data_IF_411711669852
#
_entry.id   IF_411711669852
#
_cell.length_a   1.000
_cell.length_b   1.000
_cell.length_c   1.000
_cell.angle_alpha   90.00
_cell.angle_beta   90.00
_cell.angle_gamma   90.00
#
_symmetry.space_group_name_H-M   'P 1'
#
loop_
_entity.id
_entity.type
_entity.pdbx_description
1 polymer ?
#
# COMPACT_ATOMS: atom_id res chain seq x y z
N UNK A 1 29.78 20.92 -33.70
CA UNK A 1 29.41 20.48 -32.39
C UNK A 1 28.50 19.07 -32.53
N UNK A 2 28.95 17.91 -32.23
CA UNK A 2 28.22 17.02 -31.73
C UNK A 2 27.80 16.73 -30.17
N UNK A 3 26.44 16.48 -29.83
CA UNK A 3 25.91 16.41 -28.54
C UNK A 3 25.94 15.24 -28.49
N UNK A 4 26.55 14.77 -27.72
CA UNK A 4 26.82 12.72 -26.49
C UNK A 4 25.80 12.62 -26.28
N UNK A 5 24.60 12.28 -26.63
CA UNK A 5 23.68 11.52 -26.03
C UNK A 5 24.19 10.11 -25.14
N UNK A 6 24.53 10.23 -24.28
CA UNK A 6 24.69 9.53 -23.09
C UNK A 6 23.60 8.05 -22.75
N UNK A 7 23.78 7.09 -23.92
CA UNK A 7 22.77 6.05 -23.85
C UNK A 7 23.11 4.89 -22.72
N UNK A 8 22.40 5.18 -21.70
CA UNK A 8 22.45 4.64 -20.37
C UNK A 8 22.05 3.03 -20.32
N UNK A 9 23.00 2.15 -21.09
CA UNK A 9 22.58 0.89 -20.92
C UNK A 9 22.56 -0.01 -19.56
N UNK A 10 21.16 0.14 -19.57
CA UNK A 10 21.39 -0.79 -18.18
C UNK A 10 21.79 -2.27 -18.55
N UNK A 11 22.46 -3.16 -18.13
CA UNK A 11 22.87 -4.34 -17.88
C UNK A 11 21.58 -4.99 -17.11
N UNK A 12 20.84 -5.44 -18.17
CA UNK A 12 19.95 -7.04 -17.40
C UNK A 12 20.84 -8.25 -16.75
N UNK A 13 21.48 -8.02 -15.33
CA UNK A 13 21.79 -8.84 -14.62
C UNK A 13 20.76 -10.14 -14.05
N UNK A 14 20.67 -11.40 -14.74
CA UNK A 14 19.58 -12.49 -14.86
C UNK A 14 20.04 -13.09 -12.84
N UNK A 15 19.56 -12.60 -12.18
CA UNK A 15 19.58 -12.15 -11.04
C UNK A 15 19.04 -13.72 -10.05
N UNK A 16 20.27 -14.32 -9.55
CA UNK A 16 18.85 -14.98 -8.29
C UNK A 16 17.68 -15.23 -7.72
N UNK A 17 17.14 -16.31 -7.44
CA UNK A 17 15.76 -15.82 -7.60
C UNK A 17 14.79 -15.20 -6.23
N UNK A 18 14.44 -14.34 -6.56
CA UNK A 18 13.48 -12.88 -6.43
C UNK A 18 12.88 -13.78 -5.02
N UNK A 19 12.32 -14.91 -4.49
CA UNK A 19 11.53 -15.86 -3.73
C UNK A 19 11.96 -15.94 -1.92
N UNK A 20 13.20 -15.23 -2.01
CA UNK A 20 13.13 -14.84 -0.49
C UNK A 20 12.54 -13.74 0.38
N UNK A 21 12.99 -12.30 -0.19
CA UNK A 21 11.79 -11.64 0.29
C UNK A 21 10.65 -11.47 0.10
N UNK A 22 10.37 -11.97 -0.77
CA UNK A 22 8.59 -12.17 -1.56
C UNK A 22 8.06 -12.94 -0.67
N UNK A 23 8.79 -14.13 0.42
CA UNK A 23 8.10 -15.25 0.88
C UNK A 23 8.18 -14.34 2.43
N UNK A 24 9.28 -13.86 2.58
CA UNK A 24 9.08 -13.17 4.15
C UNK A 24 8.34 -11.86 4.13
N UNK A 25 7.90 -11.27 3.33
CA UNK A 25 7.25 -10.31 2.88
C UNK A 25 5.70 -10.70 3.31
N UNK A 26 5.14 -11.85 2.49
CA UNK A 26 4.18 -13.20 2.93
C UNK A 26 4.02 -12.91 4.50
N UNK A 27 5.00 -14.14 4.79
CA UNK A 27 5.37 -14.08 6.66
C UNK A 27 4.93 -12.95 7.37
N UNK A 28 5.42 -11.49 7.17
CA UNK A 28 5.71 -10.40 7.95
C UNK A 28 4.17 -9.76 7.75
N UNK A 29 3.31 -9.90 6.31
CA UNK A 29 1.68 -9.99 6.10
C UNK A 29 1.23 -10.36 6.81
N UNK A 30 1.01 -11.91 7.05
CA UNK A 30 0.83 -12.73 7.61
C UNK A 30 0.62 -12.52 9.43
N UNK A 31 1.57 -12.39 9.66
CA UNK A 31 1.33 -12.07 11.19
C UNK A 31 0.79 -10.22 11.64
N UNK A 32 1.08 -9.53 10.50
CA UNK A 32 0.56 -8.33 10.82
C UNK A 32 -1.38 -8.76 10.77
N UNK A 33 -2.11 -9.35 9.85
CA UNK A 33 -3.29 -10.03 9.77
C UNK A 33 -3.87 -10.66 10.78
N UNK A 34 -3.08 -11.12 11.37
CA UNK A 34 -3.20 -11.83 12.70
C UNK A 34 -3.57 -11.07 13.67
N UNK A 35 -2.44 -10.17 14.06
CA UNK A 35 -1.83 -9.18 15.15
C UNK A 35 -3.27 -8.20 15.44
N UNK A 36 -3.57 -7.73 13.82
CA UNK A 36 -4.72 -6.82 13.99
C UNK A 36 -5.79 -7.36 13.96
N UNK A 37 -6.21 -8.56 13.47
CA UNK A 37 -7.39 -9.30 13.82
C UNK A 37 -7.74 -9.00 15.32
N UNK A 38 -6.83 -9.04 16.29
CA UNK A 38 -7.50 -9.33 18.13
C UNK A 38 -7.42 -7.98 18.39
N UNK A 39 -7.55 -6.84 17.97
CA UNK A 39 -7.87 -5.46 18.22
C UNK A 39 -9.35 -5.32 18.05
N UNK A 40 -9.54 -4.61 18.82
CA UNK A 40 -10.83 -4.10 18.95
C UNK A 40 -11.38 -2.61 18.89
N UNK A 41 -12.37 -2.10 18.31
CA UNK A 41 -12.67 -0.58 18.15
C UNK A 41 -13.88 -0.30 18.48
N UNK A 42 -14.23 0.84 19.25
CA UNK A 42 -15.32 1.11 19.62
C UNK A 42 -16.22 1.94 18.76
N UNK A 43 -17.10 2.28 18.95
CA UNK A 43 -18.03 3.61 18.14
C UNK A 43 -17.39 5.13 18.39
N UNK A 44 -17.06 5.87 16.91
CA UNK A 44 -17.71 5.47 16.27
C UNK A 44 -17.50 4.21 14.39
N UNK A 45 -16.49 3.66 15.35
CA UNK A 45 -16.12 2.77 14.60
C UNK A 45 -17.44 1.43 14.67
N UNK A 46 -18.21 1.35 13.21
CA UNK A 46 -18.89 0.15 13.76
C UNK A 46 -18.80 -1.07 13.14
N UNK A 47 -17.58 -0.58 11.43
CA UNK A 47 -17.10 -2.23 10.43
C UNK A 47 -15.86 -1.62 10.92
N UNK A 48 -15.20 -2.76 10.58
CA UNK A 48 -13.06 -2.64 10.58
C UNK A 48 -13.45 -3.34 9.57
N UNK A 49 -12.62 -3.52 8.25
CA UNK A 49 -12.39 -4.52 7.58
C UNK A 49 -10.52 -4.80 7.42
N UNK A 50 -10.50 -5.62 7.23
CA UNK A 50 -9.18 -6.15 7.21
C UNK A 50 -8.75 -6.89 5.75
N UNK A 51 -8.17 -6.20 4.71
CA UNK A 51 -8.30 -6.63 3.59
C UNK A 51 -7.07 -7.97 3.56
N UNK A 52 -6.44 -8.13 4.10
CA UNK A 52 -5.23 -9.29 4.60
C UNK A 52 -5.64 -10.19 4.46
N UNK A 53 -7.00 -10.04 5.38
CA UNK A 53 -7.87 -11.51 6.03
C UNK A 53 -8.68 -11.81 4.87
N UNK A 54 -9.85 -11.22 4.22
CA UNK A 54 -10.42 -11.71 3.26
C UNK A 54 -10.66 -11.61 1.90
N UNK A 55 -9.26 -10.55 1.48
CA UNK A 55 -8.35 -10.85 0.31
C UNK A 55 -7.05 -10.92 0.33
N UNK A 56 -6.40 -11.58 1.05
CA UNK A 56 -5.53 -12.63 1.36
C UNK A 56 -5.06 -13.14 0.10
N UNK A 57 -5.58 -14.14 -0.79
CA UNK A 57 -5.27 -14.39 -1.84
C UNK A 57 -4.50 -13.33 -2.70
N UNK A 58 -5.42 -12.73 -3.30
CA UNK A 58 -4.74 -11.25 -3.86
C UNK A 58 -3.72 -10.59 -3.32
N UNK A 59 -3.43 -10.50 -2.00
CA UNK A 59 -2.59 -9.70 -1.24
C UNK A 59 -1.32 -10.28 -1.28
N UNK A 60 -1.63 -11.75 -1.37
CA UNK A 60 -0.22 -13.05 -1.08
C UNK A 60 0.40 -12.83 -2.82
N UNK A 61 -0.58 -12.88 -4.04
CA UNK A 61 -0.22 -12.58 -4.97
C UNK A 61 0.13 -11.55 -5.67
N UNK A 62 -0.27 -10.34 -4.98
CA UNK A 62 0.85 -9.25 -5.29
C UNK A 62 2.43 -9.12 -4.90
N UNK A 63 2.18 -9.29 -3.28
CA UNK A 63 3.35 -9.58 -2.69
C UNK A 63 4.21 -10.74 -3.35
N UNK A 64 4.15 -11.77 -3.75
CA UNK A 64 4.69 -13.16 -4.71
C UNK A 64 5.07 -12.69 -5.80
N UNK A 65 4.74 -11.79 -6.53
CA UNK A 65 5.16 -11.43 -7.90
C UNK A 65 5.78 -10.12 -7.83
N UNK A 66 5.65 -9.15 -6.82
CA UNK A 66 6.77 -8.29 -7.06
C UNK A 66 7.42 -7.80 -5.62
N UNK A 67 7.41 -8.89 -4.63
CA UNK A 67 8.31 -8.20 -3.26
C UNK A 67 9.44 -8.81 -3.18
N UNK A 68 9.63 -9.33 -4.73
CA UNK A 68 11.01 -10.08 -4.13
C UNK A 68 12.12 -9.15 -4.82
N UNK A 69 13.18 -9.11 -4.46
CA UNK A 69 14.67 -8.56 -4.52
C UNK A 69 14.49 -7.31 -3.49
N UNK A 70 16.28 -6.70 -3.30
CA UNK A 70 16.21 -5.68 -2.55
C UNK A 70 15.72 -4.87 -3.81
N UNK A 71 15.17 -3.13 -2.73
CA UNK A 71 14.25 -2.07 -3.64
C UNK A 71 15.05 -1.02 -3.17
N UNK A 72 14.84 -0.22 -4.24
CA UNK A 72 15.57 1.17 -4.64
C UNK A 72 14.83 2.19 -3.51
N UNK A 73 13.76 2.03 -3.84
CA UNK A 73 12.51 2.96 -2.97
C UNK A 73 11.36 2.18 -3.16
N UNK A 74 10.72 2.79 -1.30
CA UNK A 74 9.20 1.80 -1.07
C UNK A 74 8.63 3.17 -0.48
N UNK A 75 7.38 2.92 -1.68
CA UNK A 75 6.27 4.29 -1.13
C UNK A 75 5.20 3.38 0.34
N UNK A 76 5.08 4.01 0.61
CA UNK A 76 4.24 4.19 2.17
C UNK A 76 2.88 5.06 2.47
N UNK A 77 2.31 4.03 1.98
CA UNK A 77 0.44 5.10 2.67
C UNK A 77 0.33 4.69 3.53
N UNK A 78 -1.06 5.58 4.04
CA UNK A 78 -1.91 5.20 5.48
C UNK A 78 -2.36 4.62 5.32
N UNK A 79 -3.76 3.99 5.01
CA UNK A 79 -4.43 2.87 4.78
C UNK A 79 -5.41 2.74 3.96
N UNK A 80 -5.87 1.32 4.24
CA UNK A 80 -7.06 1.26 2.89
C UNK A 80 -7.83 2.51 2.48
N UNK A 81 -8.61 2.33 1.20
CA UNK A 81 -9.95 2.99 1.01
C UNK A 81 -11.22 2.28 0.49
N UNK A 82 -12.12 2.50 0.82
CA UNK A 82 -13.15 1.38 0.93
C UNK A 82 -13.28 1.18 -0.48
N UNK A 83 -12.98 1.99 -1.79
CA UNK A 83 -12.97 1.57 -3.08
C UNK A 83 -11.82 1.13 -3.20
N UNK A 84 -10.91 1.15 -2.73
CA UNK A 84 -9.04 0.70 -3.40
C UNK A 84 -8.75 -0.70 -2.77
N UNK A 85 -7.37 -0.56 -1.79
CA UNK A 85 -7.44 -1.91 -0.82
C UNK A 85 -8.82 -2.32 -0.27
N UNK A 86 -9.38 -2.07 0.23
CA UNK A 86 -10.49 -2.66 0.86
C UNK A 86 -11.69 -3.65 0.03
N UNK A 87 -11.42 -2.98 -1.60
CA UNK A 87 -12.09 -4.04 -2.62
C UNK A 87 -10.67 -4.96 -2.90
N UNK A 88 -9.43 -4.77 -2.82
CA UNK A 88 -8.47 -5.97 -3.78
C UNK A 88 -7.97 -6.05 -3.01
N UNK A 89 -7.26 -6.19 -2.11
CA UNK A 89 -6.20 -6.45 -1.26
C UNK A 89 -4.91 -5.71 -1.05
N UNK A 90 -4.82 -5.00 -2.48
CA UNK A 90 -3.56 -4.17 -2.76
C UNK A 90 -3.49 -2.50 -2.09
N UNK A 91 -2.03 -2.45 -2.26
CA UNK A 91 -2.08 -1.08 -1.30
C UNK A 91 -2.33 -0.15 -2.78
N UNK A 92 -2.93 1.16 -2.34
CA UNK A 92 -3.85 1.87 -3.55
C UNK A 92 -3.67 1.17 -4.29
N UNK A 93 -5.10 -0.35 -4.04
CA UNK A 93 -5.61 -0.51 -5.60
C UNK A 93 -7.33 0.00 -5.82
N UNK A 94 -6.43 0.05 -7.04
CA UNK A 94 -8.40 0.96 -8.22
C UNK A 94 -8.05 -0.66 -9.13
N UNK A 95 -9.73 -0.61 -9.05
CA UNK A 95 -10.05 -2.40 -9.60
C UNK A 95 -9.24 -2.33 -11.07
N UNK A 96 -9.59 -1.31 -12.04
CA UNK A 96 -8.42 -1.31 -13.32
C UNK A 96 -7.30 -1.73 -13.22
N UNK A 97 -7.10 -0.69 -12.48
CA UNK A 97 -5.07 -1.22 -12.33
C UNK A 97 -4.91 -1.96 -11.69
N UNK A 98 -5.34 -2.95 -10.77
CA UNK A 98 -4.88 -4.06 -10.17
C UNK A 98 -5.18 -5.10 -10.82
N UNK A 99 -6.68 -5.25 -11.58
CA UNK A 99 -6.84 -6.47 -12.67
C UNK A 99 -5.89 -6.46 -13.84
N UNK A 100 -6.14 -5.39 -14.59
CA UNK A 100 -5.54 -4.95 -15.84
C UNK A 100 -3.70 -4.70 -16.07
N UNK A 101 -3.16 -4.01 -15.34
CA UNK A 101 -1.98 -3.58 -15.17
C UNK A 101 -1.25 -4.35 -14.29
N UNK A 102 -1.99 -4.23 -13.02
CA UNK A 102 -0.79 -5.53 -12.00
C UNK A 102 -0.88 -7.04 -12.62
N UNK A 103 -2.32 -7.39 -12.69
CA UNK A 103 -2.67 -8.84 -13.28
C UNK A 103 -2.76 -9.37 -11.96
N UNK A 104 -3.30 -9.11 -11.03
CA UNK A 104 -3.52 -9.43 -9.87
C UNK A 104 -5.73 -9.74 -10.21
N UNK A 105 -5.53 -11.30 -10.11
CA UNK A 105 -6.97 -11.81 -10.61
C UNK A 105 -7.05 -13.10 -9.46
N UNK A 106 -6.64 -13.07 -8.60
CA UNK A 106 -6.66 -14.26 -7.46
C UNK A 106 -8.48 -13.81 -6.66
N UNK A 107 -8.93 -14.46 -6.34
CA UNK A 107 -10.33 -14.78 -6.16
C UNK A 107 -10.26 -13.54 -4.21
N UNK A 108 -11.22 -12.89 -3.98
CA UNK A 108 -11.35 -12.12 -3.38
C UNK A 108 -12.76 -12.04 -2.06
N UNK A 109 -12.83 -12.37 -0.94
CA UNK A 109 -13.55 -13.10 -0.22
C UNK A 109 -14.58 -11.23 0.59
N UNK A 110 -15.01 -12.03 1.54
CA UNK A 110 -15.86 -10.77 2.01
C UNK A 110 -15.11 -10.99 3.35
N UNK A 111 -15.66 -9.58 4.04
CA UNK A 111 -14.96 -9.31 5.71
C UNK A 111 -16.52 -9.92 6.43
N UNK A 112 -15.94 -10.52 7.71
CA UNK A 112 -17.30 -11.23 8.43
C UNK A 112 -18.49 -10.50 8.77
N UNK A 113 -18.24 -9.40 8.38
CA UNK A 113 -19.68 -7.73 8.72
C UNK A 113 -19.26 -6.76 7.46
N UNK A 114 -20.24 -6.90 6.62
CA UNK A 114 -20.16 -5.57 5.49
C UNK A 114 -21.22 -4.96 6.17
N UNK A 115 -20.90 -3.40 6.04
CA UNK A 115 -21.66 -2.01 5.85
C UNK A 115 -22.48 -2.05 4.38
N UNK A 116 -23.29 -1.69 4.54
CA UNK A 116 -24.65 -1.68 3.56
C UNK A 116 -23.86 -0.82 2.48
N UNK A 117 -23.60 0.58 3.01
CA UNK A 117 -23.42 1.61 1.65
C UNK A 117 -21.12 1.14 1.36
N UNK A 118 -21.04 0.22 1.75
CA UNK A 118 -19.88 -0.33 1.13
C UNK A 118 -19.27 -1.73 1.62
N UNK A 119 -20.38 -2.40 0.31
CA UNK A 119 -19.80 -4.13 0.16
C UNK A 119 -18.85 -4.14 -0.35
N UNK A 120 -17.93 -5.23 -0.24
CA UNK A 120 -16.92 -5.40 -0.74
C UNK A 120 -17.03 -6.21 -2.53
N UNK A 121 -17.28 -6.11 -3.43
CA UNK A 121 -16.90 -5.95 -4.59
C UNK A 121 -16.37 -7.26 -5.17
N UNK A 122 -15.00 -6.81 -4.81
CA UNK A 122 -14.08 -7.44 -5.20
C UNK A 122 -13.45 -6.66 -6.58
N UNK A 123 -12.91 -7.75 -7.60
CA UNK A 123 -12.84 -7.29 -9.01
C UNK A 123 -14.02 -6.49 -9.43
N UNK A 124 -15.15 -6.63 -9.61
CA UNK A 124 -16.54 -6.64 -9.61
C UNK A 124 -16.88 -4.93 -9.36
N UNK A 125 -15.90 -4.71 -8.65
CA UNK A 125 -16.32 -3.03 -7.73
C UNK A 125 -16.57 -1.88 -9.34
N UNK A 126 -17.26 -1.38 -9.40
CA UNK A 126 -17.98 -0.73 -10.43
C UNK A 126 -17.19 1.05 -10.18
N UNK A 127 -16.84 1.03 -8.76
CA UNK A 127 -16.53 2.70 -8.73
C UNK A 127 -14.48 2.42 -8.33
N UNK A 128 -14.06 3.38 -9.11
CA UNK A 128 -12.86 3.83 -8.69
C UNK A 128 -12.35 4.45 -8.01
N UNK A 129 -11.78 4.40 -7.26
CA UNK A 129 -10.86 4.82 -6.16
C UNK A 129 -9.84 5.74 -6.52
N UNK A 130 -9.70 6.89 -6.43
CA UNK A 130 -9.39 8.48 -7.32
C UNK A 130 -8.26 8.22 -6.77
N UNK A 131 -7.33 7.93 -5.78
CA UNK A 131 -5.79 8.07 -5.41
C UNK A 131 -5.40 7.06 -5.54
N UNK A 132 -6.13 5.88 -5.92
CA UNK A 132 -5.32 4.46 -6.29
C UNK A 132 -5.20 4.60 -8.23
N UNK A 133 -5.85 4.90 -8.86
CA UNK A 133 -6.06 5.60 -10.39
C UNK A 133 -4.88 6.69 -10.79
N UNK A 134 -4.60 7.68 -9.79
CA UNK A 134 -3.90 8.90 -10.18
C UNK A 134 -2.49 8.43 -9.76
N UNK A 135 -2.61 7.23 -8.55
CA UNK A 135 -0.84 6.91 -8.29
C UNK A 135 -0.09 5.19 -9.38
N UNK A 136 -1.12 4.40 -9.93
CA UNK A 136 -1.18 3.63 -10.66
C UNK A 136 -0.98 4.06 -11.96
N UNK A 137 -1.64 4.64 -12.20
CA UNK A 137 -1.74 5.66 -13.53
C UNK A 137 -0.11 6.48 -13.66
N UNK A 138 -0.08 7.07 -13.23
CA UNK A 138 1.06 7.67 -13.23
C UNK A 138 2.61 6.75 -13.53
N UNK A 139 2.28 5.83 -12.37
CA UNK A 139 3.54 4.71 -12.56
C UNK A 139 3.15 3.68 -13.69
N UNK A 140 2.37 3.82 -14.80
CA UNK A 140 1.79 2.75 -15.58
C UNK A 140 2.19 3.67 -17.11
N UNK A 141 1.94 5.13 -16.80
CA UNK A 141 2.57 5.92 -17.79
C UNK A 141 4.10 5.58 -18.14
N UNK A 142 4.67 5.70 -16.85
CA UNK A 142 6.18 6.21 -16.72
C UNK A 142 7.18 4.92 -16.95
N UNK A 143 6.34 3.62 -16.76
CA UNK A 143 7.33 2.46 -16.64
C UNK A 143 6.81 1.54 -17.59
N UNK A 144 5.61 1.75 -18.31
CA UNK A 144 4.88 1.08 -19.20
C UNK A 144 4.61 -0.93 -18.72
N UNK A 145 5.19 -1.35 -18.17
CA UNK A 145 4.81 -2.55 -17.49
C UNK A 145 5.01 -2.63 -15.68
N UNK A 146 4.25 -3.76 -15.13
CA UNK A 146 4.53 -3.48 -13.76
C UNK A 146 5.96 -3.99 -13.36
N UNK A 147 6.22 -4.60 -13.84
CA UNK A 147 7.66 -5.52 -13.95
C UNK A 147 9.18 -4.31 -13.58
N UNK A 148 8.88 -2.99 -14.79
CA UNK A 148 9.63 -2.64 -14.97
C UNK A 148 9.66 -1.83 -13.41
N UNK A 149 8.28 -1.11 -12.82
CA UNK A 149 8.43 -0.38 -11.64
C UNK A 149 8.92 -1.24 -10.26
N UNK A 150 8.50 -2.33 -10.33
CA UNK A 150 8.80 -2.94 -9.34
C UNK A 150 10.25 -3.75 -9.44
N UNK A 151 11.18 -3.65 -10.17
CA UNK A 151 12.17 -3.93 -10.38
C UNK A 151 13.58 -3.16 -9.09
N UNK A 152 12.90 -2.24 -8.88
CA UNK A 152 13.60 -1.30 -8.10
C UNK A 152 12.43 -0.75 -6.60
N UNK A 153 11.42 -0.81 -6.75
CA UNK A 153 10.24 -0.07 -5.96
C UNK A 153 9.49 -0.87 -5.45
N UNK A 154 8.74 -0.71 -4.42
CA UNK A 154 7.31 -1.11 -3.64
C UNK A 154 6.37 -0.32 -2.98
N UNK A 155 5.40 -0.98 -2.59
CA UNK A 155 4.25 -0.42 -2.08
C UNK A 155 3.68 -1.04 -1.22
N UNK A 156 3.49 0.11 -0.09
CA UNK A 156 2.82 -0.70 1.25
C UNK A 156 2.41 0.13 1.85
N UNK A 157 0.79 -0.23 2.65
CA UNK A 157 0.43 0.88 3.27
C UNK A 157 0.88 0.72 4.98
N UNK A 158 1.10 1.69 6.24
CA UNK A 158 1.32 1.39 7.44
C UNK A 158 0.38 0.51 8.12
N UNK A 159 -1.00 1.05 8.30
CA UNK A 159 -2.43 0.17 8.41
C UNK A 159 -3.05 -0.71 7.06
N UNK A 160 -3.01 -1.61 8.09
CA UNK A 160 -4.08 -2.50 6.56
C UNK A 160 -5.24 -2.25 7.08
N UNK A 161 -5.87 -1.60 8.16
CA UNK A 161 -7.45 -1.48 8.23
C UNK A 161 -8.40 -0.14 7.49
N UNK A 162 -9.14 -0.70 7.35
CA UNK A 162 -10.35 0.36 6.81
C UNK A 162 -11.28 0.39 8.20
N UNK A 163 -11.57 1.46 8.65
CA UNK A 163 -12.67 1.68 9.77
C UNK A 163 -13.50 2.58 9.45
N UNK A 164 -14.62 1.59 9.27
CA UNK A 164 -16.39 2.74 8.75
C UNK A 164 -17.03 3.21 9.88
N UNK A 165 -18.05 4.34 9.61
CA UNK A 165 -18.59 4.77 10.77
C UNK A 165 -20.25 3.77 10.51
N UNK A 166 -20.85 4.08 11.14
CA UNK A 166 -22.29 3.89 10.87
C UNK A 166 -23.07 4.51 9.45
N UNK A 167 -22.62 5.56 9.27
CA UNK A 167 -22.60 6.54 7.82
C UNK A 167 -22.22 6.13 6.37
N UNK A 168 -21.32 4.82 6.87
CA UNK A 168 -20.16 4.66 5.67
C UNK A 168 -19.01 4.90 5.69
N UNK A 169 -19.09 6.67 6.42
CA UNK A 169 -17.65 7.52 6.35
C UNK A 169 -16.70 6.67 6.95
N UNK A 170 -15.05 6.38 5.90
CA UNK A 170 -14.00 6.38 6.19
C UNK A 170 -12.99 7.13 7.39
N UNK A 171 -13.18 6.67 7.91
CA UNK A 171 -11.98 6.87 9.55
C UNK A 171 -10.71 6.62 9.22
N UNK A 172 -9.88 7.40 9.36
CA UNK A 172 -8.30 7.34 9.57
C UNK A 172 -8.02 6.95 10.54
N UNK A 173 -6.91 6.00 10.65
CA UNK A 173 -5.94 6.23 11.92
C UNK A 173 -5.66 7.08 12.64
N UNK A 174 -5.74 7.92 12.47
CA UNK A 174 -4.91 9.42 13.35
C UNK A 174 -6.40 9.78 13.71
N UNK A 175 -7.53 9.47 13.53
CA UNK A 175 -8.70 10.10 14.08
C UNK A 175 -9.82 9.14 15.57
N UNK A 176 -8.65 7.80 15.09
CA UNK A 176 -8.84 7.07 16.79
C UNK A 176 -8.59 7.23 17.95
N UNK A 177 -9.40 6.94 19.09
CA UNK A 177 -9.07 7.17 20.18
C UNK A 177 -7.93 6.54 20.66
N UNK A 178 -6.82 7.15 21.29
CA UNK A 178 -5.33 6.97 21.75
C UNK A 178 -5.78 5.43 22.10
N UNK A 179 -6.26 4.97 23.22
CA UNK A 179 -6.58 3.76 23.69
C UNK A 179 -6.44 2.64 22.70
N UNK A 180 -7.01 3.17 21.48
CA UNK A 180 -7.24 2.40 20.25
C UNK A 180 -5.74 2.33 19.43
N UNK A 181 -5.57 3.57 18.84
CA UNK A 181 -4.04 4.16 18.49
C UNK A 181 -2.87 3.12 18.73
N UNK A 182 -2.86 3.57 20.10
CA UNK A 182 -1.74 3.05 20.33
C UNK A 182 -1.20 1.09 20.29
N UNK A 183 -2.33 0.41 20.95
CA UNK A 183 -1.77 -0.99 20.22
C UNK A 183 -1.50 -1.29 18.69
N UNK A 184 -2.65 -0.49 17.75
CA UNK A 184 -2.90 -0.95 16.44
C UNK A 184 -1.05 -0.41 15.75
N UNK A 185 -0.59 0.97 16.64
CA UNK A 185 0.99 1.50 16.25
C UNK A 185 1.95 1.01 16.47
N UNK A 186 1.74 -0.35 17.75
CA UNK A 186 2.71 -0.69 18.22
C UNK A 186 3.18 -2.10 16.73
N UNK A 187 1.58 -2.57 16.54
CA UNK A 187 1.44 -3.88 15.52
C UNK A 187 2.36 -3.21 13.97
N UNK A 188 1.76 -2.08 13.80
CA UNK A 188 2.13 -1.82 12.29
C UNK A 188 3.68 -0.89 12.15
N UNK A 189 3.95 -0.77 13.31
CA UNK A 189 5.69 0.08 13.33
C UNK A 189 6.76 -1.24 13.47
N UNK A 190 6.37 -2.26 14.28
CA UNK A 190 6.72 -3.55 13.97
C UNK A 190 6.83 -4.07 12.26
N UNK A 191 5.74 -3.88 11.74
CA UNK A 191 5.55 -4.26 10.35
C UNK A 191 6.12 -3.52 9.29
N UNK A 192 6.46 -2.03 9.67
CA UNK A 192 6.99 -1.09 8.66
C UNK A 192 8.94 -1.62 9.03
N UNK A 193 8.85 -1.91 10.00
CA UNK A 193 10.08 -2.08 10.62
C UNK A 193 10.95 -2.86 9.85
N UNK A 194 10.09 -4.51 9.69
CA UNK A 194 10.04 -5.66 8.73
C UNK A 194 10.21 -5.40 7.35
N UNK A 195 9.32 -4.86 6.79
CA UNK A 195 9.12 -4.48 5.47
C UNK A 195 10.30 -3.66 5.13
N UNK A 196 10.90 -2.46 5.93
CA UNK A 196 12.25 -1.94 5.60
C UNK A 196 14.10 -2.98 5.77
N UNK A 197 13.29 -3.66 7.04
CA UNK A 197 14.65 -4.90 7.26
C UNK A 197 14.80 -5.91 5.90
N UNK A 198 13.34 -6.26 5.27
CA UNK A 198 13.28 -7.19 4.51
C UNK A 198 13.89 -6.64 2.76
N UNK A 199 13.05 -5.51 2.50
CA UNK A 199 13.42 -4.84 1.21
C UNK A 199 14.72 -3.73 1.31
N UNK A 200 15.57 -3.83 2.18
CA UNK A 200 16.52 -3.04 2.34
C UNK A 200 16.63 -1.34 1.23
N UNK A 201 15.52 -0.82 1.42
CA UNK A 201 15.13 0.00 0.56
C UNK A 201 16.12 1.55 0.60
N UNK A 202 16.96 1.97 0.04
CA UNK A 202 17.59 3.71 -0.22
C UNK A 202 16.57 4.71 0.05
N UNK A 203 15.62 4.36 -0.25
CA UNK A 203 14.54 5.53 0.32
C UNK A 203 13.11 4.97 0.25
N UNK A 204 12.35 5.67 1.74
CA UNK A 204 10.97 5.25 2.09
C UNK A 204 10.60 6.53 1.24
N UNK A 205 9.40 6.03 0.50
CA UNK A 205 8.84 7.65 0.11
C UNK A 205 7.25 7.67 0.98
N UNK A 206 7.16 8.36 1.42
CA UNK A 206 6.21 8.66 2.38
C UNK A 206 4.99 9.76 1.30
N UNK A 207 3.86 8.64 1.27
CA UNK A 207 2.60 9.52 0.57
C UNK A 207 1.89 10.66 1.48
N UNK A 208 1.76 11.39 1.85
CA UNK A 208 1.45 12.49 2.41
C UNK A 208 1.82 12.26 4.00
N UNK A 209 1.79 13.91 4.84
CA UNK A 209 2.21 13.59 5.78
C UNK A 209 2.30 12.81 7.31
N UNK A 210 0.95 12.31 7.26
CA UNK A 210 1.29 10.85 7.85
C UNK A 210 1.66 9.79 8.40
N UNK A 211 2.25 9.34 6.48
CA UNK A 211 2.80 8.00 6.00
C UNK A 211 4.58 8.98 6.67
N UNK A 212 4.85 10.08 6.60
CA UNK A 212 5.85 10.47 6.68
C UNK A 212 6.11 10.86 8.34
N UNK A 213 5.57 11.29 9.10
CA UNK A 213 5.75 11.56 10.22
C UNK A 213 5.61 9.96 10.95
N UNK A 214 5.21 8.64 10.64
CA UNK A 214 4.99 7.32 10.89
C UNK A 214 6.18 6.65 10.65
N UNK A 215 6.65 7.00 9.44
CA UNK A 215 8.05 6.77 9.07
C UNK A 215 9.56 7.51 10.00
N UNK A 216 9.32 8.60 10.06
CA UNK A 216 10.38 9.32 10.75
C UNK A 216 10.40 8.52 12.14
N UNK A 217 9.28 8.46 13.10
CA UNK A 217 9.08 8.01 14.46
C UNK A 217 9.89 6.70 14.12
N UNK A 218 9.46 5.68 13.34
CA UNK A 218 9.89 3.92 13.47
C UNK A 218 11.21 3.98 12.94
N UNK A 219 11.69 4.29 11.46
CA UNK A 219 12.69 4.58 11.45
C UNK A 219 14.12 5.42 11.26
N UNK A 220 13.92 5.84 12.27
CA UNK A 220 15.29 7.07 13.32
C UNK A 220 15.99 6.17 13.65
N UNK A 221 16.60 5.28 13.58
CA UNK A 221 17.69 3.97 13.65
C UNK A 221 18.04 3.80 12.30
N UNK A 222 17.86 3.45 11.29
CA UNK A 222 17.20 2.91 10.20
C UNK A 222 18.38 3.97 9.38
N UNK A 223 19.21 3.12 8.65
CA UNK A 223 19.74 3.71 7.25
C UNK A 223 19.20 3.82 6.13
N UNK A 224 18.26 4.36 6.35
CA UNK A 224 17.23 5.03 5.25
C UNK A 224 16.41 5.99 5.02
N UNK A 225 16.97 6.57 3.77
CA UNK A 225 16.37 7.99 3.71
C UNK A 225 14.81 8.30 3.49
N UNK A 226 14.29 9.15 4.80
CA UNK A 226 13.08 9.83 4.41
C UNK A 226 12.66 10.75 3.11
N UNK A 227 11.85 10.61 2.41
CA UNK A 227 11.47 11.72 1.33
C UNK A 227 9.93 11.87 1.30
N UNK A 228 8.76 12.55 0.99
CA UNK A 228 7.53 12.67 0.51
C UNK A 228 7.18 13.32 -0.30
N UNK A 229 5.55 12.84 -0.99
CA UNK A 229 5.28 13.19 -1.39
C UNK A 229 3.39 13.37 -1.61
N UNK A 230 3.27 14.40 -2.30
CA UNK A 230 1.93 14.86 -1.78
C UNK A 230 0.39 13.37 -1.80
N UNK A 231 -0.06 13.47 -0.89
CA UNK A 231 -0.74 12.13 -0.93
C UNK A 231 -1.87 12.43 -2.05
N UNK A 232 -2.32 11.87 -3.20
CA UNK A 232 -3.07 11.78 -4.61
C UNK A 232 -4.61 11.78 -4.31
N UNK A 233 -4.85 11.79 -2.76
CA UNK A 233 -6.25 12.29 -2.55
C UNK A 233 -7.02 13.17 -3.13
N UNK A 234 -7.97 12.99 -3.24
CA UNK A 234 -9.12 13.90 -3.78
C UNK A 234 -9.61 15.32 -2.56
N UNK A 235 -8.97 14.76 -1.81
CA UNK A 235 -8.93 15.65 -0.51
C UNK A 235 -7.88 16.58 -0.40
N UNK A 236 -7.02 16.60 -1.21
CA UNK A 236 -6.00 17.08 -1.52
C UNK A 236 -6.07 18.51 -2.21
N UNK A 237 -6.20 19.52 -2.31
CA UNK A 237 -6.67 21.02 -3.01
C UNK A 237 -5.34 20.73 -3.97
N UNK A 238 -3.73 20.39 -3.92
CA UNK A 238 -2.82 20.50 -4.42
C UNK A 238 -2.62 19.69 -5.71
N UNK A 239 -2.79 17.75 -5.15
CA UNK A 239 -3.48 16.98 -6.20
C UNK A 239 -4.34 17.68 -6.83
N UNK A 240 -4.77 18.04 -6.48
CA UNK A 240 -6.48 18.13 -7.86
C UNK A 240 -5.57 19.13 -8.81
N UNK A 241 -4.86 20.10 -8.67
CA UNK A 241 -4.09 20.79 -9.96
C UNK A 241 -3.23 20.34 -10.50
N UNK A 242 -3.06 19.17 -10.37
CA UNK A 242 -2.06 18.05 -11.12
C UNK A 242 -1.03 17.33 -10.50
N UNK A 243 -1.64 16.61 -9.82
CA UNK A 243 -0.49 15.62 -8.67
C UNK A 243 0.78 15.19 -9.41
N UNK A 244 0.80 14.70 -11.04
CA UNK A 244 2.14 14.09 -11.09
C UNK A 244 3.00 15.36 -11.24
N UNK A 245 2.74 16.52 -11.12
CA UNK A 245 3.26 17.85 -11.56
C UNK A 245 4.02 18.62 -10.25
N UNK A 246 3.73 18.00 -9.03
CA UNK A 246 4.16 18.37 -7.41
C UNK A 246 4.83 17.50 -7.10
#
# INVERSE_FOLDING_TARGET
MQTLAKRWCWGYNAAVPKRAEATQLIAAAAELRDAVNRLSFLPPVEFVYNPLDYAWAAHEQFLGRYGGGAKRAVFLGMNPGPFGMAQVGVPFGEVAAVRDWLRIDAPIGKPPSEHPKRPVLGLDCPRSEVSGRRFWGFFAEKFGQPEAFFADHFVVNYCPLAFLEDTGRNRTPDKLPAAETRPLEVICNEHLAKVVAILQPEWLVAVGGFAEKKASEVLCQADVKIGRILHPSPASPAANRGWPEQ
#
